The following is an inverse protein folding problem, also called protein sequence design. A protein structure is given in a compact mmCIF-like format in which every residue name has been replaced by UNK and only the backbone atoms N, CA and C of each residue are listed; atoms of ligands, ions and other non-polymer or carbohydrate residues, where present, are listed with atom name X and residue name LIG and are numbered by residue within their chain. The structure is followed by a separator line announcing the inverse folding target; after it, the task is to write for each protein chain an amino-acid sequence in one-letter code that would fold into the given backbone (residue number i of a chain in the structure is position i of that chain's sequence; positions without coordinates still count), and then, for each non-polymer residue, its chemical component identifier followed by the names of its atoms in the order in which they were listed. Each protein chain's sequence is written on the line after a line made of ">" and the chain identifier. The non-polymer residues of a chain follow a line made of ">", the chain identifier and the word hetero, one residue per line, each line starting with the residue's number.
data_IF_437719742502
#
_entry.id   IF_437719742502
#
_cell.length_a   1.000
_cell.length_b   1.000
_cell.length_c   1.000
_cell.angle_alpha   90.00
_cell.angle_beta   90.00
_cell.angle_gamma   90.00
#
_symmetry.space_group_name_H-M   'P 1'
#
loop_
_entity.id
_entity.type
_entity.pdbx_description
1 polymer ?
#
# COMPACT_ATOMS: atom_id res chain seq x y z
N UNK A 1 -30.00 14.99 -1.84
CA UNK A 1 -29.08 15.51 -1.68
C UNK A 1 -27.82 15.08 -1.51
N UNK A 2 -26.96 14.66 -2.77
CA UNK A 2 -25.83 13.98 -2.62
C UNK A 2 -24.61 14.66 -1.77
N UNK A 3 -24.58 13.70 -0.62
CA UNK A 3 -23.24 14.67 0.31
C UNK A 3 -22.10 13.90 -0.09
N UNK A 4 -21.46 15.43 -1.03
CA UNK A 4 -19.92 14.81 -1.40
C UNK A 4 -19.16 14.19 -0.34
N UNK A 5 -18.52 13.31 0.01
CA UNK A 5 -17.70 12.82 0.79
C UNK A 5 -16.69 14.29 0.58
N UNK A 6 -16.63 14.58 2.12
CA UNK A 6 -15.97 15.83 1.89
C UNK A 6 -14.53 14.70 2.05
N UNK A 7 -13.43 14.63 1.03
CA UNK A 7 -11.76 13.97 1.25
C UNK A 7 -11.04 14.45 3.00
N UNK A 8 -10.48 13.09 3.22
CA UNK A 8 -9.90 13.42 4.65
C UNK A 8 -9.23 14.19 4.55
N UNK A 9 -9.63 15.33 5.36
CA UNK A 9 -8.26 16.27 5.70
C UNK A 9 -7.45 15.65 5.93
N UNK A 10 -6.52 14.79 6.72
CA UNK A 10 -5.50 14.24 6.68
C UNK A 10 -4.83 14.07 5.55
N UNK A 11 -5.48 13.45 5.08
CA UNK A 11 -4.63 12.91 3.63
C UNK A 11 -4.86 14.03 2.82
N UNK A 12 -5.45 15.06 2.20
CA UNK A 12 -5.31 16.22 1.71
C UNK A 12 -4.05 16.93 2.17
N UNK A 13 -3.82 17.45 4.01
CA UNK A 13 -3.12 17.99 4.58
C UNK A 13 -1.66 17.25 4.01
N UNK A 14 -1.65 15.47 4.26
CA UNK A 14 -0.18 15.29 3.93
C UNK A 14 0.27 15.32 2.76
N UNK A 15 -0.46 14.81 1.48
CA UNK A 15 -0.75 15.70 -0.19
C UNK A 15 -0.01 16.64 0.03
N UNK A 16 -0.50 17.58 0.68
CA UNK A 16 -0.12 19.46 0.92
C UNK A 16 1.48 19.20 1.24
N UNK A 17 1.49 18.54 2.27
CA UNK A 17 3.30 18.88 3.13
C UNK A 17 4.26 17.50 2.52
N UNK A 18 3.97 16.96 2.12
CA UNK A 18 4.07 16.01 1.18
C UNK A 18 4.86 16.37 -0.08
N UNK A 19 5.52 17.22 -0.14
CA UNK A 19 6.17 18.18 -1.36
C UNK A 19 7.08 16.94 -2.23
N UNK A 20 6.30 16.78 -3.79
CA UNK A 20 7.87 15.54 -4.10
C UNK A 20 9.33 16.32 -4.74
N UNK A 21 10.08 15.69 -4.12
CA UNK A 21 11.69 15.74 -4.36
C UNK A 21 11.65 16.27 -5.97
N UNK A 22 11.25 15.48 -6.75
CA UNK A 22 11.55 15.49 -8.23
C UNK A 22 10.21 16.29 -8.50
N UNK A 23 9.99 17.49 -9.19
CA UNK A 23 9.07 18.32 -9.69
C UNK A 23 9.29 18.59 -11.02
N UNK A 24 10.30 18.09 -11.85
CA UNK A 24 10.56 18.08 -13.15
C UNK A 24 10.44 16.85 -13.65
N UNK A 25 9.90 16.31 -14.50
CA UNK A 25 10.02 14.99 -15.33
C UNK A 25 11.15 15.10 -16.25
N UNK A 26 11.80 13.98 -15.89
CA UNK A 26 13.10 13.76 -16.62
C UNK A 26 12.09 12.66 -18.20
N UNK A 27 13.36 12.57 -19.37
CA UNK A 27 12.55 11.75 -20.07
C UNK A 27 12.46 10.48 -19.89
N UNK A 28 13.89 9.92 -19.11
CA UNK A 28 13.68 8.82 -18.77
C UNK A 28 14.22 9.00 -17.08
N UNK A 29 14.07 7.82 -16.06
CA UNK A 29 13.84 8.08 -14.81
C UNK A 29 15.50 8.00 -14.22
N UNK A 30 15.88 8.45 -13.54
CA UNK A 30 17.21 8.36 -13.31
C UNK A 30 17.42 7.56 -12.43
N UNK A 31 19.13 7.16 -11.98
CA UNK A 31 19.46 5.91 -11.51
C UNK A 31 18.99 5.91 -10.12
N UNK A 32 19.14 7.29 -9.48
CA UNK A 32 18.22 7.53 -7.89
C UNK A 32 16.56 7.29 -7.68
N UNK A 33 16.00 7.36 -8.99
CA UNK A 33 14.85 6.93 -9.07
C UNK A 33 14.82 5.19 -9.20
N UNK A 34 15.06 4.96 -10.02
CA UNK A 34 15.39 3.43 -9.61
C UNK A 34 15.74 2.55 -8.68
N UNK A 35 16.84 3.30 -8.10
CA UNK A 35 17.40 2.85 -6.80
C UNK A 35 16.41 2.97 -5.76
N UNK A 36 15.49 3.98 -5.63
CA UNK A 36 14.25 4.40 -4.67
C UNK A 36 13.06 3.07 -4.65
N UNK A 37 12.98 2.72 -6.49
CA UNK A 37 11.72 1.92 -6.40
C UNK A 37 12.42 0.59 -6.26
N UNK A 38 13.40 0.03 -6.27
CA UNK A 38 14.20 -1.15 -6.31
C UNK A 38 14.02 -1.61 -4.61
N UNK A 39 14.51 -0.52 -3.91
CA UNK A 39 14.31 -0.74 -2.41
C UNK A 39 12.82 -0.89 -2.12
N UNK A 40 11.91 0.09 -2.60
CA UNK A 40 10.14 -0.44 -2.37
C UNK A 40 9.97 -1.92 -2.91
N UNK A 41 10.38 -2.07 -4.32
CA UNK A 41 10.13 -3.57 -4.50
C UNK A 41 10.78 -4.63 -3.76
N UNK A 42 11.94 -4.32 -3.23
CA UNK A 42 12.30 -5.62 -2.13
C UNK A 42 12.25 -5.80 -0.96
N UNK A 43 11.29 -4.49 -0.29
CA UNK A 43 10.61 -4.31 0.94
C UNK A 43 9.47 -5.57 0.59
N UNK A 44 8.44 -5.10 -0.27
CA UNK A 44 7.14 -5.81 -0.54
C UNK A 44 7.31 -7.25 -1.02
N UNK A 45 8.20 -7.68 -1.95
CA UNK A 45 8.24 -8.76 -2.65
C UNK A 45 8.67 -9.99 -1.16
N UNK A 46 9.30 -9.57 -0.73
CA UNK A 46 9.72 -10.56 0.45
C UNK A 46 9.01 -10.04 1.41
N UNK A 47 7.76 -10.01 1.86
CA UNK A 47 6.37 -9.95 2.83
C UNK A 47 6.46 -10.54 3.85
N UNK A 48 7.63 -11.16 4.65
CA UNK A 48 8.13 -11.64 5.46
C UNK A 48 8.24 -10.83 6.88
N UNK A 49 8.13 -11.40 7.70
CA UNK A 49 8.53 -11.16 9.66
C UNK A 49 10.03 -10.93 9.40
N UNK A 50 10.99 -11.22 9.02
CA UNK A 50 12.62 -10.87 9.16
C UNK A 50 12.90 -9.60 8.23
N UNK A 51 12.30 -9.76 7.02
CA UNK A 51 12.38 -8.41 5.89
C UNK A 51 11.40 -7.25 7.06
N UNK A 52 10.30 -7.21 7.15
CA UNK A 52 9.70 -6.33 7.56
C UNK A 52 10.03 -5.82 8.75
N UNK A 53 10.31 -6.55 9.44
CA UNK A 53 10.82 -6.01 11.48
C UNK A 53 12.30 -5.37 10.86
N UNK A 54 12.60 -5.40 10.42
CA UNK A 54 14.36 -4.77 9.56
C UNK A 54 14.37 -3.84 8.66
N UNK A 55 13.44 -3.79 7.74
CA UNK A 55 13.82 -2.76 6.72
C UNK A 55 12.46 -1.97 6.23
N UNK A 56 11.58 -1.68 7.18
CA UNK A 56 10.20 -0.90 6.89
C UNK A 56 10.62 0.49 7.24
N UNK A 57 11.46 0.68 8.52
CA UNK A 57 12.20 1.69 9.08
C UNK A 57 13.27 2.25 8.42
N UNK A 58 14.04 1.70 7.51
CA UNK A 58 14.77 2.00 6.79
C UNK A 58 13.87 2.45 4.98
N UNK A 59 13.20 1.80 4.66
CA UNK A 59 12.30 2.32 3.30
C UNK A 59 11.50 3.61 3.57
N UNK A 60 11.21 3.80 5.07
CA UNK A 60 10.45 4.67 5.11
C UNK A 60 11.03 5.89 6.27
N UNK A 61 10.64 6.69 5.85
CA UNK A 61 10.84 8.33 6.47
C UNK A 61 10.43 8.15 8.13
N UNK A 62 10.95 8.91 9.12
CA UNK A 62 10.30 8.45 10.42
C UNK A 62 9.15 9.70 10.57
N UNK A 63 8.82 10.48 9.97
CA UNK A 63 7.60 11.05 9.53
C UNK A 63 6.94 10.94 8.33
N UNK A 64 6.24 10.02 7.92
CA UNK A 64 5.49 9.82 6.80
C UNK A 64 3.86 9.73 6.87
N UNK A 65 3.35 10.04 6.18
CA UNK A 65 1.82 9.20 5.46
C UNK A 65 1.64 8.12 5.13
N UNK A 66 0.81 7.33 6.00
CA UNK A 66 0.53 5.80 5.15
C UNK A 66 -0.79 5.48 5.11
N UNK A 67 -1.37 5.37 4.08
CA UNK A 67 -3.24 5.22 4.16
C UNK A 67 -3.32 3.94 3.31
N UNK A 68 -3.92 2.86 3.96
CA UNK A 68 -4.76 1.61 2.94
C UNK A 68 -6.33 1.59 3.21
N UNK A 69 -6.94 0.73 2.83
CA UNK A 69 -8.54 0.49 2.93
C UNK A 69 -8.99 0.22 4.32
N UNK A 70 -8.01 0.57 5.29
CA UNK A 70 -8.43 -0.16 6.77
C UNK A 70 -7.42 1.18 7.17
N UNK A 71 -6.32 1.49 7.39
CA UNK A 71 -5.58 2.12 8.88
C UNK A 71 -5.03 3.68 8.09
N UNK A 72 -4.81 4.41 8.76
CA UNK A 72 -3.56 5.22 8.34
C UNK A 72 -3.16 5.59 9.23
N UNK A 73 -1.47 5.83 8.99
CA UNK A 73 -0.10 6.37 10.43
C UNK A 73 0.58 7.22 9.57
N UNK A 74 1.08 7.96 10.69
CA UNK A 74 2.21 9.13 10.37
C UNK A 74 3.67 9.31 10.74
N UNK A 75 3.84 7.77 11.07
CA UNK A 75 5.60 7.24 11.46
C UNK A 75 5.79 5.64 11.26
N UNK A 76 6.76 5.54 10.55
CA UNK A 76 7.42 4.94 9.95
C UNK A 76 7.28 3.36 10.94
N UNK A 77 7.64 3.58 12.41
CA UNK A 77 7.52 2.64 12.98
C UNK A 77 6.09 2.04 13.68
N UNK A 78 4.89 2.97 13.11
CA UNK A 78 3.93 2.46 13.45
C UNK A 78 3.16 1.46 12.18
N UNK A 79 3.63 2.05 10.77
CA UNK A 79 3.67 1.13 9.96
C UNK A 79 4.39 -0.06 9.88
N UNK A 80 5.94 0.14 10.46
CA UNK A 80 6.10 -1.38 10.63
C UNK A 80 5.14 -2.65 11.73
N UNK A 81 4.89 -2.13 12.67
CA UNK A 81 3.68 -2.66 13.93
C UNK A 81 2.41 -3.00 13.12
N UNK A 82 2.03 -2.26 12.32
CA UNK A 82 0.79 -2.68 11.54
C UNK A 82 1.11 -4.21 10.33
N UNK A 83 2.11 -3.80 9.60
CA UNK A 83 2.21 -4.57 8.37
C UNK A 83 2.85 -6.36 9.94
N UNK A 84 3.61 -5.92 10.67
CA UNK A 84 4.44 -7.45 11.17
C UNK A 84 3.22 -7.54 11.93
N UNK A 85 1.37 -7.11 12.43
CA UNK A 85 0.38 -7.52 12.92
C UNK A 85 -0.44 -8.19 11.77
N UNK A 86 -0.12 -7.58 10.64
CA UNK A 86 -0.94 -8.01 8.75
C UNK A 86 -0.41 -9.36 9.13
N UNK A 87 1.07 -10.20 9.13
CA UNK A 87 1.23 -11.31 9.21
C UNK A 87 0.31 -12.31 10.18
N UNK A 88 0.01 -12.19 10.80
CA UNK A 88 -0.37 -12.82 11.95
C UNK A 88 -1.58 -13.81 11.35
N UNK A 89 -2.40 -13.49 10.45
CA UNK A 89 -3.53 -14.42 10.34
C UNK A 89 -2.99 -15.15 8.95
N UNK A 90 -1.80 -15.08 8.20
CA UNK A 90 -1.37 -15.20 7.27
C UNK A 90 -0.52 -16.46 7.35
N UNK A 91 -0.65 -17.81 6.62
CA UNK A 91 -0.06 -18.91 5.79
C UNK A 91 1.72 -18.37 5.46
N UNK A 92 1.40 -17.48 4.62
CA UNK A 92 2.13 -16.88 2.94
C UNK A 92 1.40 -15.66 2.23
N UNK A 93 1.84 -14.60 2.30
CA UNK A 93 1.93 -13.55 1.30
C UNK A 93 3.08 -12.93 0.52
N UNK A 94 2.35 -13.02 -1.07
CA UNK A 94 3.16 -12.12 -1.90
C UNK A 94 2.90 -11.25 -2.19
N UNK A 95 3.58 -10.40 -2.93
CA UNK A 95 3.33 -8.92 -3.82
C UNK A 95 4.16 -8.95 -5.21
N UNK A 96 3.32 -8.62 -6.27
CA UNK A 96 4.38 -8.82 -7.39
C UNK A 96 3.85 -7.50 -8.22
N UNK A 97 5.07 -6.40 -8.02
CA UNK A 97 4.74 -5.46 -8.87
C UNK A 97 4.85 -5.57 -10.51
N UNK A 98 3.76 -4.97 -11.16
CA UNK A 98 3.41 -5.33 -12.64
C UNK A 98 4.15 -4.10 -13.20
N UNK A 99 4.00 -3.08 -12.87
CA UNK A 99 4.14 -2.12 -13.33
C UNK A 99 4.10 -0.60 -12.89
N UNK A 100 4.95 0.21 -13.43
CA UNK A 100 4.69 1.83 -12.50
C UNK A 100 4.96 2.89 -13.40
N UNK A 101 4.39 4.15 -12.95
CA UNK A 101 4.30 4.98 -13.91
C UNK A 101 5.00 6.45 -12.66
N UNK A 102 5.62 7.51 -13.60
CA UNK A 102 5.86 8.20 -12.49
C UNK A 102 5.41 10.03 -13.28
N UNK A 103 5.09 10.93 -12.46
CA UNK A 103 4.95 11.99 -12.88
C UNK A 103 5.49 13.38 -11.56
N UNK A 104 6.32 14.25 -12.10
CA UNK A 104 6.52 14.89 -11.46
C UNK A 104 7.14 14.71 -9.84
N UNK A 105 7.52 13.24 -9.80
CA UNK A 105 7.65 13.05 -8.39
C UNK A 105 6.59 12.23 -7.53
N UNK A 106 5.69 12.22 -7.97
CA UNK A 106 4.80 11.13 -7.86
C UNK A 106 4.97 10.04 -8.32
N UNK A 107 4.44 8.90 -7.62
CA UNK A 107 4.86 7.53 -8.11
C UNK A 107 3.81 6.77 -8.15
N UNK A 108 3.52 5.74 -9.26
CA UNK A 108 2.51 4.82 -8.84
C UNK A 108 2.84 3.38 -9.23
N UNK A 109 2.35 2.34 -8.68
CA UNK A 109 3.03 0.92 -8.40
C UNK A 109 1.88 0.51 -8.74
N UNK A 110 1.74 0.09 -9.69
CA UNK A 110 0.49 -1.21 -10.07
C UNK A 110 1.00 -2.67 -9.82
N UNK A 111 0.26 -3.38 -8.64
CA UNK A 111 0.65 -4.58 -7.94
C UNK A 111 -0.84 -5.67 -8.10
N UNK A 112 -0.13 -7.17 -7.99
CA UNK A 112 -1.18 -7.96 -6.80
C UNK A 112 -0.28 -8.87 -5.78
N UNK A 113 -1.52 -8.40 -5.10
CA UNK A 113 -1.47 -8.83 -3.72
C UNK A 113 -1.69 -10.87 -3.80
N UNK A 114 -1.23 -11.61 -2.89
CA UNK A 114 -1.91 -12.82 -2.84
C UNK A 114 -1.54 -12.87 -1.67
N UNK A 115 -2.92 -13.97 -0.99
CA UNK A 115 -2.51 -13.94 0.54
C UNK A 115 -3.16 -15.74 0.74
N UNK A 116 -2.20 -16.59 1.74
CA UNK A 116 -2.75 -17.38 1.83
C UNK A 116 -2.94 -17.54 3.89
N UNK A 117 -4.08 -18.07 3.93
CA UNK A 117 -4.60 -17.32 5.47
C UNK A 117 -4.59 -18.98 6.46
N UNK A 118 -4.09 -18.75 7.56
CA UNK A 118 -3.91 -20.44 8.06
C UNK A 118 -5.10 -20.50 8.33
N UNK A 119 -6.38 -20.18 8.16
CA UNK A 119 -7.21 -20.94 8.48
C UNK A 119 -8.13 -21.81 7.60
N UNK A 120 -7.66 -21.31 5.90
CA UNK A 120 -8.20 -21.88 4.83
C UNK A 120 -7.21 -23.37 4.50
N UNK A 121 -7.44 -24.57 3.80
CA UNK A 121 -6.91 -25.12 3.17
C UNK A 121 -5.40 -24.61 2.76
N UNK A 122 -4.03 -25.40 2.86
CA UNK A 122 -2.89 -24.49 2.63
C UNK A 122 -3.17 -24.61 1.00
N UNK A 123 -2.29 -23.61 0.76
CA UNK A 123 -1.89 -22.97 -0.80
C UNK A 123 -3.16 -22.50 -1.95
N UNK A 124 -4.33 -22.38 -1.07
CA UNK A 124 -5.80 -21.94 -1.03
C UNK A 124 -5.40 -19.78 -1.22
N UNK A 125 -4.51 -19.36 -2.31
CA UNK A 125 -4.64 -18.45 -2.49
C UNK A 125 -5.51 -17.51 -2.47
N UNK A 126 -5.47 -15.95 -2.06
CA UNK A 126 -6.49 -15.04 -2.21
C UNK A 126 -5.98 -14.09 -2.51
N UNK A 127 -6.54 -13.78 -3.99
CA UNK A 127 -5.59 -12.31 -5.01
C UNK A 127 -7.11 -11.04 -4.95
N UNK A 128 -5.98 -10.31 -4.87
CA UNK A 128 -6.66 -8.79 -5.23
C UNK A 128 -5.50 -7.97 -5.51
N UNK A 129 -5.83 -6.88 -6.36
CA UNK A 129 -4.88 -6.00 -7.26
C UNK A 129 -5.37 -4.62 -6.68
N UNK A 130 -3.92 -3.68 -6.76
CA UNK A 130 -4.21 -2.47 -6.68
C UNK A 130 -2.90 -1.46 -6.98
N UNK A 131 -3.16 -0.29 -6.64
CA UNK A 131 -2.30 0.58 -6.93
C UNK A 131 -1.73 1.43 -5.91
N UNK A 132 -0.18 1.72 -5.57
CA UNK A 132 -0.17 2.44 -4.74
C UNK A 132 0.60 4.14 -5.24
N UNK A 133 -0.08 4.68 -4.86
CA UNK A 133 0.83 6.69 -5.12
C UNK A 133 1.40 6.62 -3.59
N UNK A 134 2.98 7.04 -4.38
CA UNK A 134 4.02 7.39 -3.20
C UNK A 134 4.81 8.60 -3.62
N UNK A 135 5.40 9.06 -2.38
CA UNK A 135 6.22 10.10 -2.82
C UNK A 135 7.73 10.02 -1.99
N UNK A 136 9.12 10.41 -2.31
CA UNK A 136 10.09 9.99 -1.62
C UNK A 136 10.89 11.35 -1.14
N UNK A 137 11.44 11.60 -0.39
CA UNK A 137 12.07 12.62 0.38
C UNK A 137 13.61 12.56 -0.72
N UNK A 138 14.29 13.50 -0.23
CA UNK A 138 16.24 13.24 -1.17
C UNK A 138 16.76 12.58 -0.38
N UNK A 139 16.59 11.98 0.61
CA UNK A 139 17.44 10.48 1.12
C UNK A 139 16.67 9.22 -0.13
N UNK A 140 15.56 9.14 -0.56
CA UNK A 140 15.16 8.39 -1.38
C UNK A 140 14.24 7.63 -0.07
N UNK A 141 13.35 8.23 0.80
CA UNK A 141 13.01 7.46 1.35
C UNK A 141 10.94 7.55 1.57
N UNK A 142 10.55 7.06 2.03
CA UNK A 142 9.18 7.52 1.02
C UNK A 142 8.28 8.47 3.01
N UNK A 143 8.26 9.37 2.10
CA UNK A 143 7.24 10.11 2.70
C UNK A 143 5.80 10.60 3.10
N UNK A 144 5.35 9.92 1.74
CA UNK A 144 4.01 9.61 1.25
C UNK A 144 3.59 8.05 0.64
N UNK A 145 2.44 7.56 1.36
CA UNK A 145 2.14 6.10 0.44
C UNK A 145 0.52 6.12 0.88
N UNK A 146 0.09 6.02 -0.52
CA UNK A 146 -1.62 5.62 -0.46
C UNK A 146 -1.76 4.24 -1.38
N UNK A 147 -2.31 3.32 -0.56
CA UNK A 147 -2.86 2.61 -1.20
C UNK A 147 -4.49 2.63 -2.12
N UNK A 148 -4.46 1.75 -3.20
CA UNK A 148 -5.87 1.86 -3.47
C UNK A 148 -6.38 0.70 -3.93
N UNK A 149 -7.23 -0.10 -3.34
CA UNK A 149 -7.60 -1.66 -3.89
C UNK A 149 -9.14 -1.47 -2.87
N UNK A 150 -9.48 -2.75 -3.58
CA UNK A 150 -10.60 -3.42 -2.87
C UNK A 150 -10.61 -4.52 -1.82
N UNK A 151 -10.77 -4.68 -0.48
CA UNK A 151 -10.68 -5.31 0.49
C UNK A 151 -11.98 -6.28 0.35
N UNK A 152 -13.03 -6.04 -0.23
CA UNK A 152 -14.09 -6.91 -0.89
C UNK A 152 -13.48 -8.01 -1.31
N UNK A 153 -12.28 -7.92 -2.27
CA UNK A 153 -11.89 -9.36 -2.63
C UNK A 153 -11.30 -10.28 -2.15
N UNK A 154 -10.82 -9.69 -0.49
CA UNK A 154 -10.08 -10.33 -0.07
C UNK A 154 -10.77 -10.81 1.93
N UNK A 155 -10.81 -9.64 2.08
CA UNK A 155 -10.89 -9.41 3.43
C UNK A 155 -12.70 -9.81 4.16
N UNK A 156 -13.94 -8.50 3.02
CA UNK A 156 -14.64 -8.65 3.56
C UNK A 156 -15.90 -9.80 3.03
N UNK A 157 -15.12 -10.48 2.27
CA UNK A 157 -15.96 -11.39 1.65
C UNK A 157 -15.57 -12.89 2.85
N UNK A 158 -14.56 -12.70 3.82
CA UNK A 158 -14.53 -14.12 4.76
C UNK A 158 -15.38 -13.99 5.83
N UNK A 159 -16.15 -12.33 6.12
CA UNK A 159 -16.93 -12.08 7.15
C UNK A 159 -18.11 -12.61 6.37
N UNK A 160 -18.82 -13.65 6.83
CA UNK A 160 -20.41 -14.05 6.66
C UNK A 160 -21.49 -12.91 5.76
N UNK A 161 -21.33 -11.86 7.33
CA UNK A 161 -22.30 -10.86 7.17
C UNK A 161 -22.30 -9.89 6.02
N UNK A 162 -20.69 -9.35 6.01
CA UNK A 162 -20.33 -8.44 5.54
C UNK A 162 -20.50 -9.05 3.72
N UNK A 163 -20.13 -10.10 3.35
CA UNK A 163 -20.34 -11.40 2.37
C UNK A 163 -21.95 -11.39 1.70
N UNK A 164 -22.85 -11.11 2.49
CA UNK A 164 -24.20 -11.39 2.20
C UNK A 164 -24.85 -9.74 2.10
N UNK A 165 -24.21 -8.75 2.72
CA UNK A 165 -23.89 -7.68 2.39
C UNK A 165 -23.96 -6.79 0.95
N UNK A 166 -22.46 -7.24 1.00
CA UNK A 166 -21.82 -6.53 -1.03
C UNK A 166 -22.56 -7.39 -1.41
N UNK A 167 -23.07 -8.90 -1.59
CA UNK A 167 -23.55 -9.48 -2.68
C UNK A 167 -24.93 -8.67 -2.44
N UNK A 168 -25.79 -8.37 -1.79
CA UNK A 168 -27.03 -7.59 -1.82
C UNK A 168 -26.90 -6.40 -2.95
N UNK A 169 -25.73 -5.57 -2.16
CA UNK A 169 -25.61 -4.32 -3.12
C UNK A 169 -25.08 -4.48 -4.35
N UNK A 170 -24.02 -5.34 -4.99
CA UNK A 170 -23.53 -5.18 -5.86
C UNK A 170 -24.63 -5.87 -6.77
N UNK A 171 -26.06 -6.29 -6.27
CA UNK A 171 -26.87 -7.37 -6.91
C UNK A 171 -27.92 -6.32 -7.63
N UNK A 172 -27.74 -5.16 -6.66
CA UNK A 172 -28.35 -3.97 -7.00
C UNK A 172 -28.29 -2.61 -8.00
N UNK A 173 -27.07 -2.51 -8.16
CA UNK A 173 -26.43 -2.11 -8.88
C UNK A 173 -26.31 -2.98 -10.73
#
# INVERSE_FOLDING_TARGET
>A
MHTQSIPDARYLQALTQSEPYLRERPEAMCEAETAMLERVVALFSDYSYENLSKNVTEVYAEKTYFRDAFKQFESAEAIRKYMLAGLEPLEDAEFVFNRFASNGGDYYLDWTMRLDFKKTPTGTWEESIGVTHMRFNSEGKIIFHQDYWDPTDIVYRRIPIAKQLIAFVKGKM
#
